data_IF_384551929044
#
_entry.id   IF_384551929044
#
_cell.length_a   1.000
_cell.length_b   1.000
_cell.length_c   1.000
_cell.angle_alpha   90.00
_cell.angle_beta   90.00
_cell.angle_gamma   90.00
#
_symmetry.space_group_name_H-M   'P 1'
#
loop_
_entity.id
_entity.type
_entity.pdbx_description
1 polymer ?
#
# COMPACT_ATOMS: atom_id res chain seq x y z
N UNK A 1 -35.42 5.89 -0.02
CA UNK A 1 -35.00 7.42 -0.42
C UNK A 1 -33.92 7.55 0.60
N UNK A 2 -32.57 7.43 0.49
CA UNK A 2 -31.93 8.56 -0.34
C UNK A 2 -30.76 7.71 -1.01
N UNK A 3 -30.90 7.57 -2.30
CA UNK A 3 -29.86 7.93 -3.05
C UNK A 3 -28.57 8.68 -3.11
N UNK A 4 -27.53 8.58 -3.82
CA UNK A 4 -26.29 9.50 -3.82
C UNK A 4 -25.52 9.92 -2.48
N UNK A 5 -25.36 8.68 -1.64
CA UNK A 5 -23.37 8.75 -1.66
C UNK A 5 -22.65 7.57 -2.89
N UNK A 6 -22.76 7.89 -3.87
CA UNK A 6 -21.92 7.73 -5.33
C UNK A 6 -20.56 8.60 -5.03
N UNK A 7 -19.46 7.78 -4.18
CA UNK A 7 -18.54 8.51 -4.57
C UNK A 7 -18.01 8.96 -5.69
N UNK A 8 -18.56 10.14 -5.49
CA UNK A 8 -18.02 11.13 -6.96
C UNK A 8 -16.44 11.08 -7.15
N UNK A 9 -15.97 10.14 -7.96
CA UNK A 9 -14.32 10.44 -8.23
C UNK A 9 -13.69 11.84 -7.77
N UNK A 10 -12.75 11.96 -7.83
CA UNK A 10 -11.49 13.30 -7.75
C UNK A 10 -12.41 14.71 -7.75
N UNK A 11 -13.11 14.90 -6.89
CA UNK A 11 -13.76 16.01 -6.41
C UNK A 11 -12.93 17.06 -6.11
N UNK A 12 -12.86 17.97 -6.28
CA UNK A 12 -12.06 19.50 -6.27
C UNK A 12 -12.92 20.16 -4.84
N UNK A 13 -13.79 19.79 -4.71
CA UNK A 13 -14.41 20.33 -3.35
C UNK A 13 -13.72 20.66 -2.39
N UNK A 14 -13.00 19.56 -1.79
CA UNK A 14 -12.35 19.52 -0.37
C UNK A 14 -10.64 19.51 -0.45
N UNK A 15 -10.43 20.34 -1.74
CA UNK A 15 -9.08 20.59 -1.65
C UNK A 15 -8.20 21.11 -0.23
N UNK A 16 -8.97 22.44 -0.40
CA UNK A 16 -8.56 23.20 1.07
C UNK A 16 -8.52 22.12 1.96
N UNK A 17 -8.73 21.35 2.53
CA UNK A 17 -8.80 19.93 3.76
C UNK A 17 -7.62 18.85 3.30
N UNK A 18 -8.29 18.42 2.53
CA UNK A 18 -7.53 17.39 1.52
C UNK A 18 -5.85 17.89 1.76
N UNK A 19 -5.56 19.43 1.46
CA UNK A 19 -4.21 19.32 1.11
C UNK A 19 -3.33 19.20 2.31
N UNK A 20 -3.75 20.00 3.62
CA UNK A 20 -2.89 19.84 4.25
C UNK A 20 -3.28 18.38 5.11
N UNK A 21 -3.95 17.56 4.92
CA UNK A 21 -4.16 16.48 5.47
C UNK A 21 -3.42 15.19 4.96
N UNK A 22 -3.12 15.54 3.47
CA UNK A 22 -2.14 14.99 2.97
C UNK A 22 -0.42 15.11 3.26
N UNK A 23 -0.39 16.24 3.59
CA UNK A 23 1.00 16.35 3.96
C UNK A 23 1.43 16.02 5.11
N UNK A 24 0.50 16.49 6.30
CA UNK A 24 0.38 15.41 7.50
C UNK A 24 0.88 14.12 7.60
N UNK A 25 -0.24 13.36 6.48
CA UNK A 25 0.22 12.14 5.79
C UNK A 25 1.25 11.78 5.30
N UNK A 26 1.83 12.49 4.51
CA UNK A 26 3.23 11.95 3.67
C UNK A 26 4.47 12.18 4.66
N UNK A 27 4.39 13.51 5.71
CA UNK A 27 5.14 13.36 7.04
C UNK A 27 5.14 12.22 8.12
N UNK A 28 4.58 11.61 8.01
CA UNK A 28 3.98 10.84 9.14
C UNK A 28 4.52 9.25 8.06
N UNK A 29 4.27 9.05 6.61
CA UNK A 29 4.35 7.35 6.01
C UNK A 29 6.00 7.93 5.57
N UNK A 30 6.50 8.72 5.10
CA UNK A 30 8.16 8.73 5.22
C UNK A 30 8.95 8.57 6.02
N UNK A 31 8.59 8.20 6.96
CA UNK A 31 9.20 7.61 8.17
C UNK A 31 9.09 6.40 8.85
N UNK A 32 7.91 6.19 8.53
CA UNK A 32 7.09 4.34 8.84
C UNK A 32 7.72 3.84 7.53
N UNK A 33 7.66 4.19 5.85
CA UNK A 33 8.02 3.55 5.07
C UNK A 33 9.94 3.08 5.22
N UNK A 34 10.50 4.06 5.79
CA UNK A 34 12.40 3.73 6.30
C UNK A 34 12.02 3.28 7.56
N UNK A 35 11.50 3.16 8.41
CA UNK A 35 11.32 2.24 9.17
C UNK A 35 10.79 0.51 9.24
N UNK A 36 10.01 0.57 8.28
CA UNK A 36 9.59 -0.63 8.21
C UNK A 36 10.96 -1.19 7.03
N UNK A 37 10.94 -0.73 6.38
CA UNK A 37 12.09 -1.59 5.34
C UNK A 37 13.37 -1.86 6.04
N UNK A 38 13.55 -1.04 6.93
CA UNK A 38 14.57 -1.12 7.92
C UNK A 38 14.98 -2.33 8.82
N UNK A 39 13.11 -2.38 9.66
CA UNK A 39 13.21 -3.78 9.93
C UNK A 39 12.80 -4.52 9.49
N UNK A 40 12.73 -4.78 8.66
CA UNK A 40 12.21 -6.23 7.21
C UNK A 40 13.52 -6.79 6.83
N UNK A 41 15.10 -5.70 7.24
CA UNK A 41 16.34 -6.23 6.32
C UNK A 41 16.06 -5.88 4.88
N UNK A 42 15.71 -5.40 4.66
CA UNK A 42 15.45 -4.67 2.87
C UNK A 42 15.71 -3.56 2.71
N UNK A 43 16.49 -2.84 1.36
CA UNK A 43 16.92 -1.81 1.39
C UNK A 43 16.16 -0.48 1.49
N UNK A 44 16.74 0.49 2.08
CA UNK A 44 15.59 1.78 2.67
C UNK A 44 14.89 2.47 1.64
N UNK A 45 15.26 2.12 0.37
CA UNK A 45 14.40 2.75 -0.93
C UNK A 45 13.39 2.03 -1.24
N UNK A 46 13.83 -0.13 -0.95
CA UNK A 46 12.05 -0.30 -1.27
C UNK A 46 11.00 0.20 -0.50
N UNK A 47 10.63 0.42 0.74
CA UNK A 47 9.97 1.02 1.40
C UNK A 47 9.61 2.19 0.65
N UNK A 48 10.35 3.03 0.52
CA UNK A 48 9.92 4.31 -0.27
C UNK A 48 9.16 3.89 -1.80
N UNK A 49 9.97 3.29 -2.33
CA UNK A 49 8.95 3.18 -3.63
C UNK A 49 7.85 2.07 -3.32
N UNK A 50 7.74 1.27 -2.89
CA UNK A 50 6.18 0.81 -2.20
C UNK A 50 5.60 1.42 -1.41
N UNK A 51 5.83 2.65 -0.86
CA UNK A 51 4.88 3.61 -0.58
C UNK A 51 4.36 4.58 -1.90
N UNK A 52 4.90 4.90 -2.79
CA UNK A 52 5.38 5.58 -3.81
C UNK A 52 3.79 5.02 -4.59
N UNK A 53 4.98 3.75 -5.29
CA UNK A 53 3.65 3.02 -5.95
C UNK A 53 2.61 2.29 -5.79
N UNK A 54 2.87 1.77 -3.93
CA UNK A 54 1.50 1.30 -3.69
C UNK A 54 -0.22 2.65 -3.35
N UNK A 55 0.68 3.76 -3.25
CA UNK A 55 -0.28 4.85 -2.80
C UNK A 55 -0.53 5.57 -3.84
N UNK A 56 -0.30 5.37 -5.20
CA UNK A 56 -0.62 5.84 -6.24
C UNK A 56 -1.32 5.17 -7.16
N UNK A 57 -1.10 3.41 -6.98
CA UNK A 57 -1.61 2.70 -8.00
C UNK A 57 -3.58 2.44 -7.04
N UNK A 58 -3.22 2.51 -5.88
CA UNK A 58 -4.22 2.31 -4.45
C UNK A 58 -5.47 3.32 -4.90
N UNK A 59 -4.30 4.61 -4.81
CA UNK A 59 -5.46 5.63 -5.14
C UNK A 59 -5.92 5.55 -5.91
N UNK A 60 -5.91 5.64 -7.25
CA UNK A 60 -6.85 5.66 -8.25
C UNK A 60 -7.69 4.29 -8.20
N UNK A 61 -7.23 2.66 -7.85
CA UNK A 61 -8.33 1.75 -8.36
C UNK A 61 -9.47 1.51 -6.87
N UNK A 62 -8.51 1.97 -5.30
CA UNK A 62 -9.58 1.14 -4.14
C UNK A 62 -11.01 2.18 -4.14
N UNK A 63 -11.57 2.92 -4.70
CA UNK A 63 -12.79 3.54 -4.48
C UNK A 63 -13.47 4.32 -3.28
N UNK A 64 -12.04 3.70 -2.19
CA UNK A 64 -11.67 4.75 -0.91
C UNK A 64 -11.66 5.64 -0.96
N UNK A 65 -12.21 7.38 0.07
CA UNK A 65 -11.96 8.42 -0.31
C UNK A 65 -10.67 8.28 1.03
N UNK A 66 -10.70 8.10 2.04
CA UNK A 66 -9.61 8.14 2.98
C UNK A 66 -8.54 6.81 3.19
N UNK A 67 -8.54 6.22 1.87
CA UNK A 67 -7.66 5.32 2.02
C UNK A 67 -6.02 5.94 2.04
N UNK A 68 -5.13 5.36 2.52
CA UNK A 68 -3.23 5.40 2.07
C UNK A 68 -3.22 4.10 2.52
N UNK A 69 -2.24 4.02 1.31
CA UNK A 69 -1.84 3.06 0.87
C UNK A 69 0.00 2.42 1.14
N UNK A 70 0.93 1.70 1.60
CA UNK A 70 2.23 2.01 1.47
C UNK A 70 2.23 0.38 2.30
N UNK A 71 3.81 0.39 2.41
CA UNK A 71 4.14 -1.05 3.17
C UNK A 71 3.69 -0.95 4.84
N UNK A 72 2.87 -2.35 5.54
CA UNK A 72 2.10 -2.76 6.48
C UNK A 72 3.09 -2.81 7.21
N UNK A 73 2.90 -2.28 8.64
CA UNK A 73 3.95 -2.85 9.80
C UNK A 73 3.65 -4.43 10.30
N UNK A 74 2.33 -4.97 9.50
CA UNK A 74 2.09 -6.59 10.33
C UNK A 74 3.08 -7.12 9.59
N UNK A 75 2.99 -6.55 8.65
CA UNK A 75 4.33 -7.90 7.35
C UNK A 75 5.72 -7.51 7.67
N UNK A 76 6.04 -6.54 8.40
CA UNK A 76 7.44 -6.65 8.67
C UNK A 76 8.50 -7.43 8.97
N UNK A 77 7.76 -8.43 9.71
CA UNK A 77 8.46 -10.01 10.05
C UNK A 77 8.67 -10.72 9.09
N UNK A 78 7.00 -11.02 8.56
CA UNK A 78 6.88 -12.13 7.46
C UNK A 78 8.19 -11.46 6.26
N UNK A 79 8.30 -10.38 5.74
CA UNK A 79 9.54 -10.00 4.99
C UNK A 79 10.80 -10.61 5.24
N UNK A 80 10.86 -10.06 6.85
CA UNK A 80 12.09 -10.83 7.35
C UNK A 80 12.42 -11.76 6.98
N UNK A 81 11.55 -12.71 7.80
CA UNK A 81 11.67 -14.08 7.28
C UNK A 81 11.95 -14.69 6.06
N UNK A 82 10.72 -14.28 5.32
CA UNK A 82 10.74 -14.53 3.88
C UNK A 82 12.44 -14.28 2.93
N UNK A 83 13.23 -13.03 3.53
CA UNK A 83 13.82 -13.02 3.29
C UNK A 83 15.21 -14.01 3.24
N UNK A 84 15.34 -14.10 4.84
CA UNK A 84 16.15 -15.42 5.26
C UNK A 84 15.85 -16.53 4.82
N UNK A 85 14.64 -17.04 4.27
CA UNK A 85 14.29 -18.32 4.10
C UNK A 85 14.96 -18.59 2.34
N UNK A 86 14.30 -17.80 1.86
CA UNK A 86 14.53 -17.51 0.10
C UNK A 86 16.29 -16.91 -0.19
N UNK A 87 17.08 -16.72 0.84
CA UNK A 87 18.16 -16.39 0.84
C UNK A 87 18.71 -15.13 -0.02
N UNK A 88 17.96 -14.45 -1.02
CA UNK A 88 18.03 -13.40 -1.84
C UNK A 88 16.82 -12.95 -1.28
N UNK A 89 17.07 -11.20 -1.79
CA UNK A 89 16.14 -10.23 -1.73
C UNK A 89 15.48 -10.14 -3.06
N UNK A 90 16.07 -10.59 -4.40
CA UNK A 90 15.85 -10.59 -5.35
C UNK A 90 14.90 -12.10 -5.55
N UNK A 91 14.96 -12.49 -5.26
CA UNK A 91 13.78 -13.63 -5.30
C UNK A 91 12.68 -13.82 -4.43
N UNK A 92 12.91 -12.88 -3.73
CA UNK A 92 11.89 -12.34 -2.56
C UNK A 92 11.06 -11.44 -3.10
N UNK A 93 11.52 -10.51 -4.26
CA UNK A 93 10.72 -9.72 -5.03
C UNK A 93 10.09 -10.41 -5.79
N UNK A 94 10.75 -11.49 -6.74
CA UNK A 94 9.79 -12.54 -7.69
C UNK A 94 8.82 -12.91 -6.58
N UNK A 95 9.01 -13.60 -6.00
CA UNK A 95 8.12 -14.50 -4.39
C UNK A 95 6.51 -13.40 -4.40
N UNK A 96 7.28 -12.20 -4.05
CA UNK A 96 5.91 -11.10 -3.97
C UNK A 96 5.26 -10.41 -5.37
N UNK A 97 5.79 -10.21 -6.34
CA UNK A 97 5.43 -10.20 -7.67
C UNK A 97 4.25 -11.44 -8.03
N UNK A 98 4.74 -12.79 -7.81
CA UNK A 98 3.57 -13.98 -7.95
C UNK A 98 2.74 -13.80 -6.73
N UNK A 99 2.59 -13.39 -5.42
CA UNK A 99 1.76 -13.42 -4.70
C UNK A 99 0.49 -12.06 -4.77
N UNK A 100 1.27 -11.46 -5.68
CA UNK A 100 0.49 -9.75 -6.03
C UNK A 100 -0.70 -10.37 -7.14
N UNK A 101 -0.12 -11.40 -8.25
CA UNK A 101 -0.94 -11.87 -9.13
C UNK A 101 -1.52 -12.76 -8.54
N UNK A 102 -1.46 -13.75 -7.53
CA UNK A 102 -2.18 -14.44 -7.14
C UNK A 102 -3.51 -13.57 -6.47
N UNK A 103 -3.09 -12.54 -5.53
CA UNK A 103 -3.71 -11.49 -5.11
C UNK A 103 -4.78 -10.57 -5.78
N UNK A 104 -4.66 -10.78 -7.11
CA UNK A 104 -4.98 -10.17 -7.80
C UNK A 104 -6.42 -10.94 -8.51
N UNK A 105 -5.89 -12.38 -8.71
CA UNK A 105 -7.13 -13.37 -9.21
C UNK A 105 -7.98 -13.78 -8.07
N UNK A 106 -7.70 -14.03 -7.03
CA UNK A 106 -8.26 -13.90 -5.73
C UNK A 106 -9.42 -12.50 -5.61
N UNK A 107 -8.98 -11.13 -6.06
CA UNK A 107 -9.92 -10.23 -6.24
C UNK A 107 -11.07 -10.50 -7.09
N UNK A 108 -10.35 -10.82 -8.38
CA UNK A 108 -11.73 -11.73 -9.42
C UNK A 108 -12.64 -12.34 -9.05
N UNK A 109 -12.30 -13.37 -8.28
CA UNK A 109 -12.98 -14.49 -7.73
C UNK A 109 -13.91 -13.87 -6.32
N UNK A 110 -13.72 -12.71 -6.18
CA UNK A 110 -14.09 -12.40 -4.70
C UNK A 110 -14.13 -13.11 -3.39
N UNK A 111 -13.28 -13.77 -3.64
CA UNK A 111 -12.80 -14.91 -2.14
C UNK A 111 -12.42 -13.88 -1.04
N UNK A 112 -12.90 -12.56 -1.25
CA UNK A 112 -12.32 -11.92 0.71
C UNK A 112 -14.22 -11.80 1.11
N UNK A 113 -15.01 -12.13 0.49
CA UNK A 113 -15.99 -11.67 1.14
C UNK A 113 -16.94 -12.91 2.06
N UNK A 114 -16.78 -13.13 2.53
CA UNK A 114 -17.20 -14.27 3.94
C UNK A 114 -18.19 -13.27 4.93
#
# INVERSE_FOLDING_TARGET
>A
MNSELKPKGLTFTYLKNDFPAGLVVFLVALPLCLGIALASGAPLFSGIIAGIVGGTVVAFTSGSALSVSGPAAGLTVIVLNAIHQLGDYETFLLAVALAGLIQIALGFLKAGII
#
